data_IF_532295816181
#
_entry.id   IF_532295816181
#
_cell.length_a   1.000
_cell.length_b   1.000
_cell.length_c   1.000
_cell.angle_alpha   90.00
_cell.angle_beta   90.00
_cell.angle_gamma   90.00
#
_symmetry.space_group_name_H-M   'P 1'
#
loop_
_entity.id
_entity.type
_entity.pdbx_description
1 polymer ?
#
# COMPACT_ATOMS: atom_id res chain seq x y z
N UNK A 1 101.77 -18.69 48.46
CA UNK A 1 100.40 -17.56 49.28
C UNK A 1 99.41 -17.13 48.35
N UNK A 2 98.50 -16.94 48.62
CA UNK A 2 97.22 -16.79 48.35
C UNK A 2 96.27 -16.70 47.16
N UNK A 3 95.59 -17.38 47.53
CA UNK A 3 94.20 -17.31 47.19
C UNK A 3 93.57 -17.02 45.78
N UNK A 4 93.24 -18.13 45.65
CA UNK A 4 92.16 -17.93 44.24
C UNK A 4 91.03 -17.51 45.05
N UNK A 5 90.34 -16.46 44.28
CA UNK A 5 88.68 -16.65 44.74
C UNK A 5 88.32 -17.00 43.74
N UNK A 6 87.01 -17.84 43.31
CA UNK A 6 86.71 -18.05 42.54
C UNK A 6 85.33 -17.47 42.11
N UNK A 7 85.14 -16.55 41.49
CA UNK A 7 84.03 -15.87 41.04
C UNK A 7 82.56 -16.85 39.78
N UNK A 8 81.92 -17.46 40.67
CA UNK A 8 80.71 -17.97 39.88
C UNK A 8 80.07 -16.69 39.14
N UNK A 9 79.87 -16.96 37.81
CA UNK A 9 78.76 -15.85 36.96
C UNK A 9 77.50 -16.92 36.96
N UNK A 10 76.65 -16.52 37.87
CA UNK A 10 74.90 -17.06 37.71
C UNK A 10 74.75 -16.34 36.32
N UNK A 11 74.87 -16.86 35.13
CA UNK A 11 73.69 -16.81 33.98
C UNK A 11 72.65 -17.07 34.59
N UNK A 12 71.75 -15.23 34.66
CA UNK A 12 70.18 -15.32 34.72
C UNK A 12 69.82 -15.17 33.13
N UNK A 13 69.38 -16.29 33.02
CA UNK A 13 68.36 -16.39 31.67
C UNK A 13 67.38 -15.84 31.54
N UNK A 14 67.13 -14.48 31.40
CA UNK A 14 66.00 -13.96 31.18
C UNK A 14 65.02 -14.95 30.14
N UNK A 15 64.58 -15.47 30.28
CA UNK A 15 63.05 -16.14 29.58
C UNK A 15 62.18 -14.86 29.65
N UNK A 16 62.30 -14.31 28.49
CA UNK A 16 61.05 -13.25 27.86
C UNK A 16 60.01 -13.82 27.42
N UNK A 17 58.66 -14.05 28.39
CA UNK A 17 57.43 -14.53 28.14
C UNK A 17 57.10 -13.37 27.32
N UNK A 18 57.32 -13.70 25.82
CA UNK A 18 56.92 -12.87 25.13
C UNK A 18 55.10 -13.58 24.94
N UNK A 19 54.20 -12.76 25.75
CA UNK A 19 52.98 -13.02 25.89
C UNK A 19 52.35 -12.24 24.00
N UNK A 20 52.09 -12.95 23.30
CA UNK A 20 51.29 -12.93 22.24
C UNK A 20 50.01 -12.60 22.59
N UNK A 21 49.22 -11.43 22.42
CA UNK A 21 47.96 -10.35 23.07
C UNK A 21 47.91 -11.26 21.72
N UNK A 22 47.01 -12.33 21.38
CA UNK A 22 46.04 -12.92 20.13
C UNK A 22 44.82 -11.06 20.48
N UNK A 23 44.72 -10.06 19.88
CA UNK A 23 43.95 -9.24 19.47
C UNK A 23 43.04 -10.29 18.95
N UNK A 24 41.76 -11.02 19.37
CA UNK A 24 40.65 -11.27 19.26
C UNK A 24 40.10 -10.02 18.80
N UNK A 25 40.17 -9.83 17.56
CA UNK A 25 38.80 -8.71 16.95
C UNK A 25 37.76 -9.79 17.53
N UNK A 26 37.02 -8.42 18.21
CA UNK A 26 35.65 -8.96 18.19
C UNK A 26 34.93 -8.64 17.61
N UNK A 27 34.92 -10.59 17.00
CA UNK A 27 33.64 -10.68 16.13
C UNK A 27 32.49 -9.35 16.52
N UNK A 28 32.54 -8.80 15.29
CA UNK A 28 30.65 -7.84 15.81
C UNK A 28 29.90 -9.22 15.87
N UNK A 29 29.27 -9.09 16.46
CA UNK A 29 28.34 -9.87 16.22
C UNK A 29 27.23 -9.26 15.78
N UNK A 30 27.00 -9.53 14.89
CA UNK A 30 25.71 -9.03 13.56
C UNK A 30 24.06 -9.66 14.17
N UNK A 31 23.95 -8.54 15.51
CA UNK A 31 22.90 -8.95 16.12
C UNK A 31 21.31 -8.94 15.02
N UNK A 32 21.82 -8.92 13.82
CA UNK A 32 20.43 -9.25 12.64
C UNK A 32 20.82 -10.85 11.83
N UNK A 33 19.81 -10.81 12.16
CA UNK A 33 18.99 -12.35 11.24
C UNK A 33 19.75 -11.82 10.58
N UNK A 34 20.28 -13.33 9.75
CA UNK A 34 20.94 -13.50 8.37
C UNK A 34 19.86 -13.29 7.65
N UNK A 35 19.32 -12.05 6.48
CA UNK A 35 18.29 -12.29 5.83
C UNK A 35 18.06 -13.48 4.78
N UNK A 36 17.04 -13.78 4.45
CA UNK A 36 16.85 -14.96 3.45
C UNK A 36 16.78 -13.98 2.16
N UNK A 37 17.07 -14.62 0.91
CA UNK A 37 17.00 -14.22 -0.13
C UNK A 37 15.78 -14.21 -1.04
N UNK A 38 15.44 -12.54 -1.15
CA UNK A 38 13.71 -12.21 -1.22
C UNK A 38 12.84 -11.86 -0.17
N UNK A 39 13.52 -11.21 1.26
CA UNK A 39 13.21 -10.83 1.82
C UNK A 39 12.73 -9.51 2.58
N UNK A 40 11.24 -8.88 2.21
CA UNK A 40 11.40 -7.99 2.37
C UNK A 40 11.37 -6.84 3.87
N UNK A 41 11.76 -5.74 4.00
CA UNK A 41 11.91 -4.97 5.02
C UNK A 41 11.62 -3.61 4.85
N UNK A 42 11.27 -2.89 5.67
CA UNK A 42 10.51 -1.56 6.00
C UNK A 42 11.79 -0.86 6.44
N UNK A 43 11.62 0.16 6.17
CA UNK A 43 12.93 1.16 6.50
C UNK A 43 11.99 2.96 6.69
N UNK A 44 12.34 2.98 7.19
CA UNK A 44 11.93 4.72 7.69
C UNK A 44 13.16 5.99 7.35
N UNK A 45 14.05 5.42 6.64
CA UNK A 45 15.14 6.23 5.97
C UNK A 45 15.01 5.99 4.49
N UNK A 46 15.69 6.64 3.54
CA UNK A 46 15.53 7.00 1.95
C UNK A 46 16.63 6.23 1.07
N UNK A 47 17.50 4.98 1.61
CA UNK A 47 18.29 3.85 1.03
C UNK A 47 17.82 2.34 1.47
N UNK A 48 18.44 1.66 0.80
CA UNK A 48 18.57 0.77 1.65
C UNK A 48 19.99 -0.28 1.90
N UNK A 49 20.10 -0.61 2.82
CA UNK A 49 21.28 -1.49 3.78
C UNK A 49 21.96 -2.07 2.45
N UNK A 50 23.34 -2.60 2.67
CA UNK A 50 24.20 -3.03 1.90
C UNK A 50 23.20 -4.23 1.98
N UNK A 51 23.33 -5.09 0.50
CA UNK A 51 23.05 -6.54 -0.01
C UNK A 51 21.15 -6.32 0.67
N UNK A 52 20.79 -5.53 0.22
CA UNK A 52 19.25 -4.90 -0.14
C UNK A 52 19.35 -3.72 -1.29
N UNK A 53 18.43 -3.54 -1.87
CA UNK A 53 18.25 -2.94 -3.12
C UNK A 53 16.61 -2.60 -2.72
N UNK A 54 15.93 -1.54 -3.45
CA UNK A 54 14.44 -0.88 -3.55
C UNK A 54 13.66 -1.90 -4.08
N UNK A 55 12.33 -1.97 -3.72
CA UNK A 55 11.09 -3.14 -4.35
C UNK A 55 10.42 -2.40 -5.14
N UNK A 56 10.52 -1.55 -6.34
CA UNK A 56 10.56 -0.70 -7.28
C UNK A 56 10.21 -1.16 -8.46
N UNK A 57 10.15 -2.29 -8.81
CA UNK A 57 9.51 -3.23 -10.20
C UNK A 57 10.78 -3.00 -11.15
N UNK A 58 12.16 -2.62 -10.95
CA UNK A 58 12.93 -2.49 -11.21
C UNK A 58 13.81 -3.99 -12.04
N UNK A 59 14.37 -4.14 -13.13
CA UNK A 59 14.67 -5.15 -13.63
C UNK A 59 16.20 -5.48 -13.63
N UNK A 60 16.30 -6.91 -13.08
CA UNK A 60 17.94 -7.57 -12.50
C UNK A 60 18.02 -8.96 -14.09
N UNK A 61 19.38 -8.22 -14.61
CA UNK A 61 19.71 -9.96 -14.91
C UNK A 61 19.99 -11.11 -14.55
N UNK A 62 19.06 -12.34 -15.09
CA UNK A 62 19.13 -13.28 -14.57
C UNK A 62 20.72 -13.80 -13.86
N UNK A 63 21.65 -13.97 -15.06
CA UNK A 63 23.32 -14.29 -14.85
C UNK A 63 23.61 -13.71 -13.63
N UNK A 64 23.24 -12.81 -13.14
CA UNK A 64 24.34 -12.20 -11.53
C UNK A 64 23.63 -12.26 -10.64
N UNK A 65 21.77 -12.85 -10.46
CA UNK A 65 20.77 -12.96 -9.40
C UNK A 65 20.26 -14.35 -9.95
N UNK A 66 20.75 -15.26 -9.88
CA UNK A 66 20.30 -17.08 -10.17
C UNK A 66 19.18 -17.25 -9.09
N UNK A 67 20.20 -17.25 -8.14
CA UNK A 67 19.83 -17.94 -6.73
C UNK A 67 18.09 -17.02 -6.41
N UNK A 68 18.33 -15.46 -6.92
CA UNK A 68 16.72 -14.81 -6.58
C UNK A 68 15.71 -15.15 -7.38
N UNK A 69 16.38 -15.27 -8.53
CA UNK A 69 15.52 -15.55 -10.00
C UNK A 69 15.08 -16.82 -9.52
N UNK A 70 15.42 -18.13 -8.97
CA UNK A 70 15.05 -19.13 -8.83
C UNK A 70 13.78 -19.10 -7.58
N UNK A 71 13.65 -18.01 -6.98
CA UNK A 71 12.72 -17.67 -5.93
C UNK A 71 11.56 -17.17 -6.34
N UNK A 72 11.92 -16.01 -7.33
CA UNK A 72 11.01 -14.97 -7.56
C UNK A 72 10.38 -15.16 -9.05
N UNK A 73 10.97 -16.21 -10.42
CA UNK A 73 10.93 -15.97 -11.44
C UNK A 73 10.35 -15.23 -12.11
N UNK A 74 9.93 -15.07 -13.13
CA UNK A 74 9.30 -13.61 -13.77
C UNK A 74 7.84 -13.36 -13.26
N UNK A 75 6.95 -13.54 -11.77
CA UNK A 75 5.90 -13.13 -11.25
C UNK A 75 5.73 -11.84 -11.43
N UNK A 76 6.88 -10.58 -11.06
CA UNK A 76 6.91 -9.47 -10.74
C UNK A 76 7.09 -9.09 -12.31
N UNK A 77 7.50 -9.62 -13.91
CA UNK A 77 7.80 -9.03 -14.94
C UNK A 77 9.34 -9.11 -15.54
N UNK A 78 9.29 -8.87 -16.45
CA UNK A 78 10.41 -9.27 -17.05
C UNK A 78 10.20 -10.34 -17.97
N UNK A 79 11.46 -10.68 -19.35
CA UNK A 79 11.57 -11.61 -19.89
C UNK A 79 11.64 -13.67 -19.78
N UNK A 80 12.27 -13.80 -18.48
CA UNK A 80 12.02 -14.59 -17.40
C UNK A 80 13.20 -15.36 -18.59
N UNK A 81 13.98 -15.11 -19.32
CA UNK A 81 15.38 -15.54 -19.77
C UNK A 81 16.97 -14.77 -19.84
N UNK A 82 16.44 -13.62 -19.56
CA UNK A 82 17.63 -12.78 -19.62
C UNK A 82 18.00 -11.59 -18.26
N UNK A 83 16.42 -11.57 -17.93
CA UNK A 83 15.65 -10.81 -16.80
C UNK A 83 14.81 -10.65 -16.10
N UNK A 84 14.61 -10.54 -15.29
CA UNK A 84 13.17 -10.40 -14.63
C UNK A 84 12.91 -8.97 -13.42
N UNK A 85 12.03 -8.53 -12.97
CA UNK A 85 11.29 -7.95 -12.43
C UNK A 85 11.46 -8.27 -10.56
N UNK A 86 11.73 -7.30 -10.27
CA UNK A 86 11.72 -6.95 -8.28
C UNK A 86 10.13 -7.10 -8.50
N UNK A 87 9.61 -6.94 -7.29
CA UNK A 87 8.01 -6.57 -6.73
C UNK A 87 8.01 -4.69 -6.45
N UNK A 88 6.92 -4.21 -6.89
CA UNK A 88 6.90 -3.01 -7.06
C UNK A 88 5.77 -2.54 -5.76
N UNK A 89 6.32 -1.96 -4.63
CA UNK A 89 5.55 -1.86 -3.78
C UNK A 89 4.66 -0.47 -3.51
N UNK A 90 5.27 0.77 -4.28
CA UNK A 90 5.55 1.71 -4.02
C UNK A 90 3.74 2.03 -4.37
N UNK A 91 3.60 3.13 -3.35
CA UNK A 91 2.21 2.87 -3.44
C UNK A 91 1.10 2.22 -2.80
N UNK A 92 1.57 1.01 -2.97
CA UNK A 92 0.74 -0.51 -2.42
C UNK A 92 0.99 -0.89 -1.04
N UNK A 93 -0.10 -2.25 -0.72
CA UNK A 93 0.12 -2.34 0.55
C UNK A 93 0.16 -4.08 0.04
N UNK A 94 0.86 -4.83 0.99
CA UNK A 94 1.09 -6.18 0.80
C UNK A 94 -0.15 -6.89 1.35
N UNK A 95 -0.62 -7.80 0.33
CA UNK A 95 -1.60 -8.75 0.64
C UNK A 95 -1.48 -10.26 0.44
N UNK A 96 -1.68 -11.15 2.04
CA UNK A 96 -1.27 -11.94 1.98
C UNK A 96 -2.01 -12.68 0.57
N UNK A 97 -1.52 -14.34 -0.18
CA UNK A 97 -1.85 -14.58 -1.37
C UNK A 97 -2.48 -16.16 -0.79
N UNK A 98 -3.46 -16.76 -1.68
CA UNK A 98 -4.26 -17.89 -1.82
C UNK A 98 -5.40 -17.58 -1.58
N UNK A 99 -6.25 -18.98 -0.92
CA UNK A 99 -7.88 -18.33 -1.02
C UNK A 99 -8.34 -18.85 0.59
N UNK A 100 -8.79 -17.26 0.92
CA UNK A 100 -9.20 -17.62 2.16
C UNK A 100 -11.12 -17.76 2.44
N UNK A 101 -11.41 -18.59 3.24
CA UNK A 101 -13.00 -18.69 3.01
C UNK A 101 -13.56 -17.25 2.90
N UNK A 102 -14.55 -17.45 1.90
CA UNK A 102 -15.48 -16.62 1.63
C UNK A 102 -14.85 -15.20 0.89
N UNK A 103 -13.60 -15.42 0.96
CA UNK A 103 -12.82 -14.54 0.16
C UNK A 103 -12.59 -15.11 -1.78
N UNK A 104 -11.73 -13.86 -1.98
CA UNK A 104 -11.61 -13.98 -3.99
C UNK A 104 -9.81 -14.51 -3.73
N UNK A 105 -9.69 -15.67 -4.55
CA UNK A 105 -8.09 -15.89 -4.57
C UNK A 105 -7.47 -15.06 -4.87
N UNK A 106 -6.44 -15.06 -4.43
CA UNK A 106 -4.99 -13.98 -4.67
C UNK A 106 -3.75 -15.20 -5.21
N UNK A 107 -3.01 -14.67 -6.50
CA UNK A 107 -1.95 -15.13 -7.08
C UNK A 107 -0.77 -14.26 -6.74
N UNK A 108 0.85 -14.88 -6.66
CA UNK A 108 1.60 -14.42 -6.13
C UNK A 108 2.04 -13.28 -7.57
N UNK A 109 2.35 -12.28 -7.36
CA UNK A 109 2.48 -10.75 -7.91
C UNK A 109 1.61 -10.08 -8.67
N UNK A 110 -0.03 -10.85 -7.67
CA UNK A 110 -1.50 -10.06 -8.52
C UNK A 110 -1.13 -8.41 -8.23
N UNK A 111 -1.53 -7.83 -8.93
CA UNK A 111 -1.64 -5.75 -8.70
C UNK A 111 -2.99 -6.03 -8.49
N UNK A 112 -4.14 -5.82 -7.79
CA UNK A 112 -5.40 -5.03 -7.40
C UNK A 112 -5.07 -3.77 -6.58
N UNK A 113 -6.64 -3.34 -7.11
CA UNK A 113 -7.08 -1.59 -6.77
C UNK A 113 -6.70 -0.73 -7.28
N UNK A 114 -7.01 0.31 -6.85
CA UNK A 114 -6.47 1.95 -7.50
C UNK A 114 -6.72 2.71 -6.61
N UNK A 115 -5.89 3.87 -6.93
CA UNK A 115 -6.14 4.51 -5.85
C UNK A 115 -7.29 5.60 -5.76
N UNK A 116 -7.57 5.94 -6.95
CA UNK A 116 -9.19 6.54 -7.20
C UNK A 116 -9.86 5.37 -7.53
N UNK A 117 -11.26 6.15 -7.36
CA UNK A 117 -12.36 5.47 -8.20
C UNK A 117 -13.68 6.46 -8.76
N UNK A 118 -14.42 6.45 -9.87
CA UNK A 118 -15.25 7.33 -10.24
C UNK A 118 -16.00 6.32 -9.95
N UNK A 119 -17.59 7.30 -9.34
CA UNK A 119 -18.93 6.77 -9.40
C UNK A 119 -19.53 6.63 -10.51
N UNK A 120 -19.81 5.55 -10.70
CA UNK A 120 -20.44 5.58 -12.13
C UNK A 120 -22.29 5.35 -11.49
N UNK A 121 -23.32 5.55 -12.73
CA UNK A 121 -24.73 5.67 -12.36
C UNK A 121 -24.37 3.79 -11.78
N UNK A 122 -23.95 3.25 -12.42
CA UNK A 122 -24.34 1.62 -12.63
C UNK A 122 -23.47 1.05 -10.82
N UNK A 123 -22.77 1.96 -10.28
CA UNK A 123 -21.89 1.83 -8.95
C UNK A 123 -22.72 2.38 -8.32
N UNK A 124 -24.07 3.34 -7.98
CA UNK A 124 -24.48 4.18 -6.98
C UNK A 124 -25.54 3.19 -7.01
N UNK A 125 -26.41 3.05 -5.22
CA UNK A 125 -27.34 1.98 -4.83
C UNK A 125 -28.62 2.79 -5.70
N UNK A 126 -29.44 2.48 -6.40
CA UNK A 126 -31.06 2.22 -6.35
C UNK A 126 -31.50 3.53 -6.56
N UNK A 127 -31.85 4.91 -6.24
CA UNK A 127 -32.63 5.71 -5.95
C UNK A 127 -33.30 6.42 -7.26
N UNK A 128 -34.43 7.45 -6.54
CA UNK A 128 -35.12 8.06 -7.55
C UNK A 128 -35.40 9.49 -6.38
N UNK A 129 -35.59 10.57 -7.22
CA UNK A 129 -35.75 11.73 -6.84
C UNK A 129 -37.44 11.99 -7.49
N UNK A 130 -38.35 12.20 -6.33
CA UNK A 130 -39.56 12.24 -7.24
C UNK A 130 -40.26 13.71 -6.67
N UNK A 131 -40.98 14.48 -7.62
CA UNK A 131 -41.21 16.00 -7.07
C UNK A 131 -43.27 15.32 -7.07
N UNK A 132 -43.58 15.92 -5.71
CA UNK A 132 -45.01 14.77 -5.61
C UNK A 132 -45.55 16.65 -5.51
N UNK A 133 -46.79 16.72 -6.14
CA UNK A 133 -47.98 17.92 -6.75
C UNK A 133 -49.33 17.07 -6.49
N UNK A 134 -50.27 18.09 -5.90
CA UNK A 134 -51.71 17.89 -6.36
C UNK A 134 -51.94 18.77 -7.70
N UNK A 135 -52.84 18.06 -8.16
CA UNK A 135 -53.59 17.69 -9.59
C UNK A 135 -55.06 18.82 -8.97
N UNK A 136 -55.39 19.24 -7.66
CA UNK A 136 -56.06 20.23 -7.83
C UNK A 136 -55.98 21.28 -7.66
N UNK A 137 -57.00 22.88 -7.88
CA UNK A 137 -56.74 23.84 -8.00
C UNK A 137 -55.98 24.36 -6.62
N UNK A 138 -54.94 25.01 -6.61
CA UNK A 138 -54.79 25.57 -5.20
C UNK A 138 -55.19 26.36 -4.76
N UNK A 139 -55.23 26.69 -3.47
CA UNK A 139 -55.83 27.44 -2.73
C UNK A 139 -54.96 28.42 -1.75
N UNK A 140 -53.84 28.09 -1.32
CA UNK A 140 -53.01 28.94 -0.58
C UNK A 140 -51.72 29.79 -1.61
N UNK A 141 -51.51 31.41 -0.90
CA UNK A 141 -50.29 31.34 -1.63
C UNK A 141 -48.73 31.19 -0.57
N UNK A 142 -47.87 31.30 -2.03
CA UNK A 142 -46.57 31.27 -1.70
C UNK A 142 -46.26 29.78 -1.09
N UNK A 143 -45.25 28.97 -1.46
CA UNK A 143 -44.28 28.16 -1.54
C UNK A 143 -44.07 27.00 0.02
N UNK A 144 -44.09 28.22 1.31
CA UNK A 144 -43.65 27.61 2.29
C UNK A 144 -44.32 26.65 3.15
N UNK A 145 -43.92 25.61 2.86
CA UNK A 145 -44.48 23.76 3.49
C UNK A 145 -45.73 23.29 2.51
N UNK A 146 -45.94 23.49 1.60
CA UNK A 146 -46.96 23.43 0.51
C UNK A 146 -46.23 22.36 -0.86
N UNK A 147 -47.68 21.90 -1.40
CA UNK A 147 -46.76 21.40 -2.81
C UNK A 147 -47.82 22.29 -3.94
N UNK A 148 -46.79 22.05 -5.18
CA UNK A 148 -47.22 22.58 -5.99
C UNK A 148 -48.65 21.79 -6.32
N UNK A 149 -49.44 22.54 -6.89
CA UNK A 149 -50.89 22.27 -7.04
C UNK A 149 -51.14 22.89 -9.03
N UNK A 150 -52.44 22.66 -9.09
CA UNK A 150 -52.75 22.89 -10.47
C UNK A 150 -53.22 24.82 -10.68
N UNK A 151 -52.86 25.37 -11.28
CA UNK A 151 -53.37 26.48 -11.77
C UNK A 151 -54.83 26.83 -12.15
N UNK A 152 -55.86 27.12 -11.26
CA UNK A 152 -57.08 27.53 -11.55
C UNK A 152 -57.19 27.85 -13.38
N UNK A 153 -58.51 27.72 -13.87
CA UNK A 153 -58.89 27.51 -15.43
C UNK A 153 -58.98 29.44 -15.68
N UNK A 154 -59.11 29.84 -16.24
CA UNK A 154 -59.30 30.68 -16.32
C UNK A 154 -58.39 32.11 -15.57
N UNK A 155 -57.08 31.62 -14.81
CA UNK A 155 -56.39 33.29 -14.28
C UNK A 155 -56.47 33.96 -14.49
N UNK A 156 -56.34 35.15 -13.58
CA UNK A 156 -55.59 36.65 -13.92
C UNK A 156 -54.32 36.84 -13.92
N UNK A 157 -53.21 36.37 -13.40
CA UNK A 157 -51.70 36.47 -12.95
C UNK A 157 -51.26 36.34 -11.74
N UNK A 158 -52.54 36.17 -10.82
CA UNK A 158 -53.22 36.39 -9.46
C UNK A 158 -53.15 34.90 -8.75
N UNK A 159 -53.46 33.84 -9.63
CA UNK A 159 -53.51 32.86 -8.71
C UNK A 159 -52.96 32.09 -7.91
N UNK A 160 -53.30 30.90 -6.75
CA UNK A 160 -52.69 30.49 -5.50
C UNK A 160 -52.10 29.18 -6.31
N UNK A 161 -50.98 28.91 -6.49
CA UNK A 161 -50.61 27.26 -7.39
C UNK A 161 -50.24 26.72 -6.34
N UNK A 162 -50.47 26.69 -4.96
CA UNK A 162 -50.01 25.88 -3.80
C UNK A 162 -51.07 25.56 -3.09
N UNK A 163 -50.84 24.29 -2.97
CA UNK A 163 -51.27 23.44 -1.43
C UNK A 163 -51.24 22.78 -0.47
N UNK A 164 -51.73 22.20 0.92
CA UNK A 164 -51.41 21.24 2.05
C UNK A 164 -52.31 20.29 1.53
N UNK A 165 -53.50 20.15 0.69
CA UNK A 165 -53.29 18.78 0.33
C UNK A 165 -52.38 17.35 0.21
N UNK A 166 -52.79 16.46 0.48
CA UNK A 166 -52.05 15.18 0.28
C UNK A 166 -51.62 15.41 -1.27
N UNK A 167 -50.27 14.74 -1.48
CA UNK A 167 -49.71 14.56 -3.09
C UNK A 167 -50.67 13.47 -3.59
N UNK A 168 -51.37 13.38 -4.79
CA UNK A 168 -51.78 12.80 -6.06
C UNK A 168 -51.35 12.47 -7.18
N UNK A 169 -50.61 13.30 -7.26
CA UNK A 169 -49.81 13.47 -8.78
C UNK A 169 -47.96 13.55 -8.35
N UNK A 170 -47.52 12.76 -9.37
CA UNK A 170 -45.76 13.04 -9.32
C UNK A 170 -45.61 13.87 -10.75
N UNK A 171 -44.54 15.23 -10.55
CA UNK A 171 -44.62 15.93 -11.66
C UNK A 171 -43.63 14.67 -13.03
N UNK A 172 -43.33 15.71 -13.63
CA UNK A 172 -42.60 15.41 -14.55
C UNK A 172 -41.11 14.95 -14.11
N UNK A 173 -40.16 14.00 -14.74
CA UNK A 173 -38.79 13.50 -13.75
C UNK A 173 -37.95 14.64 -14.53
N UNK A 174 -38.15 15.07 -15.61
CA UNK A 174 -37.40 16.52 -15.98
C UNK A 174 -37.23 17.77 -15.25
N UNK A 175 -38.11 17.81 -14.42
CA UNK A 175 -38.22 19.00 -13.74
C UNK A 175 -37.11 19.23 -12.48
N UNK A 176 -36.15 17.93 -12.36
CA UNK A 176 -34.90 17.70 -11.32
C UNK A 176 -33.78 17.19 -12.56
N UNK A 177 -32.96 18.61 -12.50
CA UNK A 177 -31.92 18.20 -13.26
C UNK A 177 -31.09 17.36 -12.62
N UNK A 178 -29.54 16.82 -13.45
CA UNK A 178 -28.88 15.96 -12.74
C UNK A 178 -27.68 16.43 -12.13
N UNK A 179 -27.64 16.13 -10.88
CA UNK A 179 -26.31 16.86 -10.25
C UNK A 179 -25.08 15.10 -10.39
N UNK A 180 -24.02 16.23 -9.70
CA UNK A 180 -22.85 15.71 -9.76
C UNK A 180 -21.85 15.66 -11.30
N UNK A 181 -20.37 15.69 -11.02
CA UNK A 181 -19.56 15.82 -12.36
C UNK A 181 -18.54 14.43 -12.64
N UNK A 182 -18.99 13.03 -12.04
CA UNK A 182 -18.61 12.09 -11.91
C UNK A 182 -16.98 11.99 -11.85
N UNK A 183 -16.34 12.82 -10.76
CA UNK A 183 -15.26 13.39 -10.53
C UNK A 183 -14.48 12.35 -9.52
N UNK A 184 -13.34 11.71 -9.53
CA UNK A 184 -12.54 10.99 -9.03
C UNK A 184 -13.05 11.12 -7.58
N UNK A 185 -12.80 9.81 -6.98
CA UNK A 185 -12.94 10.03 -5.30
C UNK A 185 -11.40 9.10 -5.06
N UNK A 186 -10.68 10.07 -4.27
CA UNK A 186 -9.74 8.80 -3.42
C UNK A 186 -10.24 7.84 -2.53
N UNK A 187 -9.50 6.65 -3.07
CA UNK A 187 -9.71 5.24 -2.22
C UNK A 187 -8.64 4.53 -1.21
N UNK A 188 -7.62 5.98 -1.23
CA UNK A 188 -6.26 6.03 -0.66
C UNK A 188 -7.48 5.87 0.90
N UNK A 189 -6.84 5.41 2.41
CA UNK A 189 -6.67 5.30 3.24
C UNK A 189 -5.67 6.35 3.89
N UNK A 190 -5.58 7.22 5.23
CA UNK A 190 -4.64 8.15 5.43
C UNK A 190 -3.21 6.85 5.73
N UNK A 191 -2.18 7.21 4.94
CA UNK A 191 -1.00 6.58 5.03
C UNK A 191 0.04 6.55 5.05
N UNK A 192 1.29 6.32 5.85
CA UNK A 192 2.74 6.91 6.04
C UNK A 192 3.04 6.42 4.68
N UNK A 193 4.16 6.50 4.15
CA UNK A 193 5.09 6.53 2.71
C UNK A 193 6.41 6.00 3.73
N UNK A 194 6.96 4.70 3.67
CA UNK A 194 7.89 4.20 4.01
C UNK A 194 8.66 3.52 3.13
N UNK A 195 9.98 3.11 3.16
CA UNK A 195 10.82 2.84 1.93
C UNK A 195 11.00 1.54 2.24
N UNK A 196 10.88 0.49 1.08
CA UNK A 196 10.79 -0.93 0.73
C UNK A 196 11.82 -1.63 -0.06
N UNK A 197 12.54 -2.25 1.05
CA UNK A 197 13.96 -2.96 0.23
C UNK A 197 14.19 -4.67 0.45
N UNK A 198 13.94 -5.23 -1.00
CA UNK A 198 14.44 -6.63 -0.75
C UNK A 198 15.18 -6.57 -0.49
N UNK A 199 15.71 -7.79 -0.15
CA UNK A 199 17.04 -8.58 0.35
C UNK A 199 17.56 -9.23 -1.25
N UNK A 200 18.83 -8.82 -1.77
CA UNK A 200 19.62 -9.47 -3.14
C UNK A 200 20.44 -10.23 -2.79
N UNK A 201 20.97 -10.39 -1.19
CA UNK A 201 22.03 -10.80 -0.95
C UNK A 201 21.58 -11.63 0.79
N UNK A 202 21.91 -12.64 0.93
CA UNK A 202 21.18 -13.82 1.96
C UNK A 202 21.42 -14.86 2.19
N UNK A 203 20.55 -15.92 2.68
CA UNK A 203 20.76 -17.31 2.79
C UNK A 203 19.17 -17.54 1.69
N UNK A 204 20.01 -18.67 1.07
CA UNK A 204 18.88 -19.63 0.20
C UNK A 204 18.08 -20.36 1.19
N UNK A 205 16.25 -19.50 1.42
CA UNK A 205 15.76 -20.73 1.89
C UNK A 205 15.00 -21.96 1.86
N UNK A 206 15.51 -22.50 2.20
CA UNK A 206 14.90 -24.15 1.75
C UNK A 206 13.45 -24.85 1.98
N UNK A 207 12.89 -25.61 1.21
CA UNK A 207 11.63 -25.86 1.55
C UNK A 207 11.56 -27.06 1.95
N UNK A 208 10.49 -27.18 3.24
CA UNK A 208 10.21 -28.56 3.89
C UNK A 208 9.59 -29.88 3.12
#
# INVERSE_FOLDING_TARGET
MRHLKKSMIAALGTLSLTLGAMMATPNRAEAGLEPFLGDIMIVSFNYCPRGWTEAAGQLLPIAQNQALFSLLGARYGGDGRTNFALPDLRGRMTLGQGTGNGLSPRSEGQVIGSETKVMTQATMPQHNHTVNANNLDGDLPGPGNKLLAAAPTGGTGNETIYSQASPNVTMNPAMIATAGASAPISTQDPTLALYHCIATQGAFPSRN
#
